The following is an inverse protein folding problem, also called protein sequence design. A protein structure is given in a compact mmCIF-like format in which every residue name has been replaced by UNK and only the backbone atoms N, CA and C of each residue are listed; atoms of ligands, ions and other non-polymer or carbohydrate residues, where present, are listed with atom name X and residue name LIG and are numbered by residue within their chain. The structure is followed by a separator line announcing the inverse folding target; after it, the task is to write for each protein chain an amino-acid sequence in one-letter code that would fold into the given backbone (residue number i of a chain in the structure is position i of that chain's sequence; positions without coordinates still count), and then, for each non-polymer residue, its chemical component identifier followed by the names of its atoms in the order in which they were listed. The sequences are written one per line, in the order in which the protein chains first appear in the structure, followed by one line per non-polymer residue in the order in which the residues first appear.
data_IF_532551362925
#
_entry.id   IF_532551362925
#
_cell.length_a   1.000
_cell.length_b   1.000
_cell.length_c   1.000
_cell.angle_alpha   90.00
_cell.angle_beta   90.00
_cell.angle_gamma   90.00
#
_symmetry.space_group_name_H-M   'P 1'
#
loop_
_entity.id
_entity.type
_entity.pdbx_description
1 polymer ?
#
# COMPACT_ATOMS: atom_id res chain seq x y z
N UNK A 1 -9.17 23.45 -18.67
CA UNK A 1 -8.63 22.13 -18.68
C UNK A 1 -10.14 21.29 -19.56
N UNK A 2 -9.42 20.35 -20.52
CA UNK A 2 -10.81 20.25 -21.18
C UNK A 2 -11.14 18.72 -20.94
N UNK A 3 -12.12 18.26 -19.90
CA UNK A 3 -12.40 16.87 -19.96
C UNK A 3 -13.61 16.13 -20.25
N UNK A 4 -12.77 15.43 -21.39
CA UNK A 4 -13.95 14.73 -21.98
C UNK A 4 -15.02 13.85 -21.52
N UNK A 5 -16.51 14.65 -21.04
CA UNK A 5 -17.59 14.48 -20.41
C UNK A 5 -18.21 13.11 -21.08
N UNK A 6 -17.74 12.79 -22.11
CA UNK A 6 -18.60 11.67 -22.91
C UNK A 6 -17.88 10.30 -21.98
N UNK A 7 -16.50 10.03 -22.07
CA UNK A 7 -15.51 9.11 -21.44
C UNK A 7 -15.99 9.13 -19.91
N UNK A 8 -16.43 10.13 -19.46
CA UNK A 8 -16.48 10.03 -18.14
C UNK A 8 -17.88 9.07 -17.69
N UNK A 9 -19.18 9.38 -18.75
CA UNK A 9 -20.00 8.98 -18.69
C UNK A 9 -19.88 7.96 -19.35
N UNK A 10 -19.20 7.08 -19.87
CA UNK A 10 -18.97 5.29 -20.14
C UNK A 10 -18.36 4.83 -19.01
N UNK A 11 -17.20 5.78 -17.86
CA UNK A 11 -16.50 5.14 -17.05
C UNK A 11 -17.87 5.12 -15.86
N UNK A 12 -18.50 6.21 -15.54
CA UNK A 12 -19.83 5.71 -14.76
C UNK A 12 -20.65 5.10 -14.96
N UNK A 13 -21.12 4.22 -15.98
CA UNK A 13 -21.55 3.55 -16.71
C UNK A 13 -21.03 1.87 -16.38
N UNK A 14 -19.75 1.67 -16.41
CA UNK A 14 -19.03 0.90 -16.45
C UNK A 14 -18.63 0.31 -14.93
N UNK A 15 -19.35 1.33 -13.88
CA UNK A 15 -19.03 1.42 -12.31
C UNK A 15 -20.75 1.22 -11.79
N UNK A 16 -21.42 1.45 -12.56
CA UNK A 16 -22.95 0.88 -12.84
C UNK A 16 -23.53 2.20 -11.53
N UNK A 17 -22.91 3.49 -12.03
CA UNK A 17 -23.70 4.59 -11.36
C UNK A 17 -24.85 5.18 -12.16
N UNK A 18 -26.23 5.68 -11.93
CA UNK A 18 -27.04 5.88 -12.78
C UNK A 18 -27.21 7.43 -12.66
N UNK A 19 -25.66 8.16 -12.45
CA UNK A 19 -26.44 9.58 -12.45
C UNK A 19 -25.97 9.94 -13.90
N UNK A 20 -26.49 10.72 -15.06
CA UNK A 20 -26.12 11.21 -16.18
C UNK A 20 -25.56 12.53 -15.88
N UNK A 21 -24.20 12.79 -16.76
CA UNK A 21 -23.53 13.82 -16.32
C UNK A 21 -23.62 14.23 -17.89
N UNK A 22 -24.80 15.24 -17.93
CA UNK A 22 -25.05 16.24 -19.20
C UNK A 22 -23.87 17.75 -19.26
N UNK A 23 -23.85 18.45 -20.21
CA UNK A 23 -23.07 19.21 -20.42
C UNK A 23 -23.62 20.67 -19.70
N UNK A 24 -25.04 20.40 -19.29
CA UNK A 24 -25.75 21.41 -18.28
C UNK A 24 -25.81 21.57 -16.87
N UNK A 25 -26.01 19.89 -16.51
CA UNK A 25 -25.42 19.28 -14.88
C UNK A 25 -24.55 18.82 -15.15
N UNK A 26 -23.03 19.56 -15.18
CA UNK A 26 -22.25 19.11 -15.13
C UNK A 26 -21.19 19.20 -13.42
N UNK A 27 -22.21 18.15 -13.07
CA UNK A 27 -21.66 17.63 -11.44
C UNK A 27 -20.21 16.97 -11.33
N UNK A 28 -19.46 18.27 -11.29
CA UNK A 28 -17.57 18.27 -11.23
C UNK A 28 -17.95 17.92 -9.52
N UNK A 29 -18.36 17.79 -8.46
CA UNK A 29 -18.04 16.22 -7.66
C UNK A 29 -18.35 15.40 -7.94
N UNK A 30 -19.63 15.03 -8.72
CA UNK A 30 -19.35 13.40 -9.30
C UNK A 30 -18.40 13.21 -10.91
N UNK A 31 -18.22 14.04 -10.90
CA UNK A 31 -16.82 13.92 -12.29
C UNK A 31 -15.49 13.59 -11.36
N UNK A 32 -15.09 14.50 -10.61
CA UNK A 32 -14.12 14.56 -9.76
C UNK A 32 -13.77 12.74 -8.95
N UNK A 33 -14.78 12.89 -8.70
CA UNK A 33 -15.26 11.54 -7.66
C UNK A 33 -15.35 9.72 -8.62
N UNK A 34 -15.49 10.06 -10.31
CA UNK A 34 -15.37 9.06 -11.07
C UNK A 34 -13.87 8.73 -11.18
N UNK A 35 -12.90 9.85 -11.83
CA UNK A 35 -11.59 9.96 -12.08
C UNK A 35 -11.06 9.91 -10.96
N UNK A 36 -10.98 9.80 -9.60
CA UNK A 36 -10.45 9.35 -8.28
C UNK A 36 -10.79 7.98 -8.09
N UNK A 37 -11.49 7.69 -8.37
CA UNK A 37 -11.82 5.47 -8.50
C UNK A 37 -11.23 5.50 -9.46
N UNK A 38 -11.15 5.45 -10.95
CA UNK A 38 -10.34 5.28 -11.63
C UNK A 38 -8.45 5.08 -11.53
N UNK A 39 -7.89 6.62 -11.14
CA UNK A 39 -6.95 6.69 -10.48
C UNK A 39 -6.45 5.72 -9.07
N UNK A 40 -7.52 5.03 -8.40
CA UNK A 40 -7.13 3.78 -7.86
C UNK A 40 -7.79 2.72 -8.25
N UNK A 41 -8.38 2.40 -8.98
CA UNK A 41 -8.50 1.54 -9.50
C UNK A 41 -7.14 0.53 -10.49
N UNK A 42 -6.53 1.68 -11.36
CA UNK A 42 -5.27 1.93 -12.29
C UNK A 42 -4.46 1.06 -10.92
N UNK A 43 -4.07 1.74 -9.39
CA UNK A 43 -2.86 1.79 -8.87
C UNK A 43 -2.65 0.60 -8.02
N UNK A 44 -4.32 -0.38 -7.53
CA UNK A 44 -4.80 -1.55 -7.57
C UNK A 44 -4.39 -2.30 -8.67
N UNK A 45 -4.54 -2.26 -9.82
CA UNK A 45 -4.14 -2.78 -10.95
C UNK A 45 -2.66 -2.75 -10.78
N UNK A 46 -1.87 -2.07 -10.57
CA UNK A 46 -0.62 -1.61 -10.61
C UNK A 46 0.33 -3.10 -9.73
N UNK A 47 -0.55 -2.71 -8.77
CA UNK A 47 0.42 -3.33 -7.50
C UNK A 47 -0.19 -4.88 -7.54
N UNK A 48 -1.61 -4.82 -8.45
CA UNK A 48 -1.32 -6.68 -8.22
C UNK A 48 -0.75 -6.86 -9.16
N UNK A 49 -0.48 -6.69 -10.24
CA UNK A 49 0.42 -6.94 -11.45
C UNK A 49 1.78 -7.07 -10.53
N UNK A 50 2.38 -6.36 -10.04
CA UNK A 50 3.52 -6.30 -9.20
C UNK A 50 3.69 -7.53 -8.41
N UNK A 51 2.54 -7.44 -7.27
CA UNK A 51 2.81 -8.65 -6.25
C UNK A 51 2.29 -10.19 -7.12
N UNK A 52 2.13 -10.10 -8.37
CA UNK A 52 2.05 -11.90 -9.41
C UNK A 52 2.88 -11.47 -9.93
N UNK A 53 3.77 -10.57 -10.68
CA UNK A 53 5.47 -11.16 -10.83
C UNK A 53 6.29 -11.30 -9.86
N UNK A 54 5.96 -10.42 -8.40
CA UNK A 54 6.54 -11.46 -6.85
C UNK A 54 6.63 -13.11 -7.08
N UNK A 55 5.96 -13.74 -7.82
CA UNK A 55 5.64 -15.00 -7.16
C UNK A 55 6.70 -15.98 -7.27
N UNK A 56 7.77 -15.51 -7.61
CA UNK A 56 8.91 -16.55 -8.28
C UNK A 56 10.68 -16.08 -7.41
N UNK A 57 10.62 -14.94 -7.32
CA UNK A 57 11.88 -14.68 -6.05
C UNK A 57 11.86 -13.92 -4.91
N UNK A 58 11.03 -12.87 -4.76
CA UNK A 58 10.92 -11.66 -3.61
C UNK A 58 9.84 -12.12 -2.97
N UNK A 59 9.24 -14.03 -3.04
CA UNK A 59 8.97 -14.91 -1.73
C UNK A 59 10.21 -14.46 -0.86
N UNK A 60 11.45 -14.66 -1.32
CA UNK A 60 12.57 -15.08 -0.22
C UNK A 60 12.53 -13.54 0.71
N UNK A 61 12.62 -12.27 -0.45
CA UNK A 61 12.66 -10.95 0.38
C UNK A 61 11.22 -10.96 1.45
N UNK A 62 10.05 -11.11 1.33
CA UNK A 62 8.77 -10.84 2.19
C UNK A 62 8.69 -12.47 2.85
N UNK A 63 9.33 -13.15 3.01
CA UNK A 63 9.82 -14.21 3.78
C UNK A 63 10.67 -13.34 4.97
N UNK A 64 11.87 -12.84 4.48
CA UNK A 64 12.64 -12.45 5.24
C UNK A 64 11.82 -10.87 6.20
N UNK A 65 11.29 -10.34 5.58
CA UNK A 65 10.15 -9.51 6.54
C UNK A 65 9.53 -9.47 7.17
N UNK A 66 8.72 -11.03 7.08
CA UNK A 66 7.97 -11.60 7.87
C UNK A 66 8.66 -12.14 9.06
N UNK A 67 9.48 -12.94 8.86
CA UNK A 67 10.56 -13.20 9.93
C UNK A 67 11.03 -12.35 10.74
N UNK A 68 11.65 -11.27 10.37
CA UNK A 68 12.38 -10.43 10.83
C UNK A 68 10.64 -9.51 11.77
N UNK A 69 9.71 -9.28 11.53
CA UNK A 69 8.51 -8.62 12.17
C UNK A 69 8.01 -9.56 13.08
N UNK A 70 7.54 -10.97 12.74
CA UNK A 70 7.74 -11.93 13.89
C UNK A 70 9.09 -12.15 15.05
N UNK A 71 10.06 -12.21 14.69
CA UNK A 71 11.15 -11.78 15.62
C UNK A 71 10.83 -10.53 16.18
N UNK A 72 10.32 -9.31 15.76
CA UNK A 72 10.30 -8.22 16.85
C UNK A 72 9.27 -8.32 17.75
N UNK A 73 7.72 -8.92 16.90
CA UNK A 73 7.13 -9.39 18.03
C UNK A 73 7.53 -9.70 19.77
N UNK A 74 8.40 -11.06 19.19
CA UNK A 74 8.49 -11.76 19.79
C UNK A 74 9.41 -11.20 21.08
N UNK A 75 10.68 -10.27 20.76
CA UNK A 75 11.25 -9.45 21.26
C UNK A 75 10.69 -8.62 22.08
N UNK A 76 9.75 -7.71 21.85
CA UNK A 76 8.40 -6.83 22.27
C UNK A 76 7.80 -7.92 23.48
N UNK A 77 7.49 -8.63 23.03
CA UNK A 77 6.99 -9.81 24.11
C UNK A 77 7.93 -10.06 25.33
N UNK A 78 9.14 -10.73 24.60
CA UNK A 78 9.76 -10.89 26.06
C UNK A 78 10.54 -9.65 26.80
N UNK A 79 10.20 -8.55 26.02
CA UNK A 79 10.68 -6.99 26.93
C UNK A 79 9.61 -6.82 27.90
N UNK A 80 8.04 -7.17 27.48
CA UNK A 80 6.86 -6.74 28.55
C UNK A 80 6.60 -7.82 29.37
N UNK A 81 7.89 -9.35 29.05
CA UNK A 81 6.79 -10.14 30.43
C UNK A 81 8.28 -10.20 31.45
N UNK A 82 9.65 -9.46 30.85
CA UNK A 82 11.01 -9.39 31.90
C UNK A 82 10.88 -8.09 32.62
N UNK A 83 10.61 -7.49 33.67
CA UNK A 83 10.52 -6.77 34.51
C UNK A 83 12.07 -6.27 34.10
N UNK A 84 11.78 -5.30 33.69
CA UNK A 84 13.21 -4.30 33.43
C UNK A 84 12.99 -3.20 32.03
N UNK A 85 11.87 -1.96 32.30
CA UNK A 85 11.73 -1.49 31.55
C UNK A 85 13.53 -0.31 31.55
N UNK A 86 14.29 -0.67 31.16
CA UNK A 86 15.58 -0.18 30.60
C UNK A 86 15.85 0.63 29.03
N UNK A 87 16.00 1.95 29.30
CA UNK A 87 16.04 2.70 27.80
C UNK A 87 16.75 1.92 26.42
N UNK A 88 17.68 0.81 27.45
CA UNK A 88 18.44 0.53 26.45
C UNK A 88 17.77 -0.44 25.45
N UNK A 89 16.67 -0.91 25.72
CA UNK A 89 16.12 -1.75 25.53
C UNK A 89 15.04 -1.29 24.19
N UNK A 90 14.24 -0.32 24.00
CA UNK A 90 14.44 0.67 22.64
C UNK A 90 15.30 0.71 21.93
N UNK A 91 16.54 0.94 21.92
CA UNK A 91 17.58 1.12 21.37
C UNK A 91 17.95 -0.50 20.56
N UNK A 92 17.47 -1.74 20.81
CA UNK A 92 17.58 -3.09 20.43
C UNK A 92 17.08 -3.00 19.60
N UNK A 93 15.72 -3.06 19.48
CA UNK A 93 14.87 -2.88 18.88
C UNK A 93 15.02 -1.48 17.52
N UNK A 94 15.46 -0.68 17.67
CA UNK A 94 15.29 -0.23 16.45
C UNK A 94 16.37 -1.09 15.86
N UNK A 95 17.55 -0.96 16.46
CA UNK A 95 18.83 -1.53 15.38
C UNK A 95 18.86 -2.94 15.10
N UNK A 96 18.13 -3.49 15.15
CA UNK A 96 17.66 -5.18 14.93
C UNK A 96 16.80 -4.54 13.25
N UNK A 97 15.77 -3.77 13.19
CA UNK A 97 14.82 -2.95 12.27
C UNK A 97 15.84 -2.52 11.12
N UNK A 98 16.63 -1.10 11.71
CA UNK A 98 18.13 -1.30 11.05
C UNK A 98 18.74 -2.15 10.22
N UNK A 99 19.15 -2.89 10.52
CA UNK A 99 20.13 -4.00 10.29
C UNK A 99 19.41 -5.24 9.01
N UNK A 100 18.26 -5.35 9.53
CA UNK A 100 17.04 -6.54 8.59
C UNK A 100 17.04 -5.38 7.39
N UNK A 101 16.79 -3.86 7.74
CA UNK A 101 16.35 -2.74 6.28
C UNK A 101 17.64 -2.59 5.62
N UNK A 102 18.77 -2.50 6.33
CA UNK A 102 20.04 -2.22 5.76
C UNK A 102 20.41 -3.78 4.58
N UNK A 103 20.27 -4.84 5.26
CA UNK A 103 20.28 -5.77 4.54
C UNK A 103 19.46 -5.88 3.27
N UNK A 104 18.09 -5.40 3.16
CA UNK A 104 17.09 -5.50 2.37
C UNK A 104 17.39 -4.30 1.01
N UNK A 105 17.85 -3.22 1.56
CA UNK A 105 18.07 -1.86 0.74
C UNK A 105 19.34 -2.00 0.63
N UNK A 106 20.29 -2.88 0.45
CA UNK A 106 21.66 -3.14 -0.08
C UNK A 106 21.69 -3.45 -1.65
N UNK A 107 20.19 -4.44 -1.40
CA UNK A 107 19.92 -5.39 -2.52
C UNK A 107 18.68 -4.72 -3.44
N UNK A 108 18.18 -3.26 -3.13
CA UNK A 108 17.13 -2.55 -3.98
C UNK A 108 15.67 -2.29 -3.63
N UNK A 109 16.06 -3.09 -2.41
CA UNK A 109 14.27 -3.05 -1.47
C UNK A 109 14.00 -2.06 -0.83
#
# INVERSE_FOLDING_TARGET
MNINIKKVQELAQEYGCLNEITANNSNKIFIKAILQRKVLDLICEFSHEFFKFQCGNSKLESDVESKATELLELIKLFLTTRAGTDEVTGASIIKIRQQVYGILGNRGF
#
